data_IF_146381388237
#
_entry.id   IF_146381388237
#
_cell.length_a   1.000
_cell.length_b   1.000
_cell.length_c   1.000
_cell.angle_alpha   90.00
_cell.angle_beta   90.00
_cell.angle_gamma   90.00
#
_symmetry.space_group_name_H-M   'P 1'
#
loop_
_entity.id
_entity.type
_entity.pdbx_description
1 polymer ?
#
# COMPACT_ATOMS: atom_id res chain seq x y z
N UNK A 1 7.29 16.88 13.34
CA UNK A 1 8.00 15.63 14.47
C UNK A 1 9.14 14.83 13.89
N UNK A 2 10.48 15.65 13.96
CA UNK A 2 11.77 15.34 13.49
C UNK A 2 12.17 13.82 14.85
N UNK A 3 11.46 12.43 14.45
CA UNK A 3 12.05 11.26 15.07
C UNK A 3 13.32 11.21 14.70
N UNK A 4 13.69 11.80 16.25
CA UNK A 4 15.13 11.57 16.44
C UNK A 4 16.26 10.13 16.07
N UNK A 5 16.76 10.03 15.14
CA UNK A 5 17.03 8.89 14.50
C UNK A 5 18.57 8.47 16.09
N UNK A 6 19.12 8.92 16.74
CA UNK A 6 19.31 9.04 17.82
C UNK A 6 18.68 7.54 18.99
N UNK A 7 17.52 8.13 19.05
CA UNK A 7 16.75 7.92 20.07
C UNK A 7 16.26 6.29 19.61
N UNK A 8 15.89 6.67 18.35
CA UNK A 8 15.29 5.26 17.63
C UNK A 8 16.66 4.03 17.19
N UNK A 9 17.56 4.42 17.48
CA UNK A 9 18.81 3.47 17.49
C UNK A 9 19.35 2.80 19.01
N UNK A 10 19.04 4.14 19.95
CA UNK A 10 19.53 3.83 21.21
C UNK A 10 17.78 2.83 21.66
N UNK A 11 17.12 2.45 21.17
CA UNK A 11 15.97 2.17 21.38
C UNK A 11 16.31 0.04 20.98
N UNK A 12 16.88 0.44 19.35
CA UNK A 12 17.13 -1.13 18.88
C UNK A 12 18.00 -1.75 19.19
N UNK A 13 19.29 -0.81 20.32
CA UNK A 13 20.29 -1.27 20.80
C UNK A 13 20.29 -2.56 22.12
N UNK A 14 18.95 -1.13 22.82
CA UNK A 14 18.82 -2.07 23.94
C UNK A 14 18.11 -3.31 24.13
N UNK A 15 17.73 -3.61 22.81
CA UNK A 15 17.09 -4.97 22.97
C UNK A 15 17.77 -6.14 22.79
N UNK A 16 18.72 -5.71 22.90
CA UNK A 16 20.13 -7.43 22.11
C UNK A 16 20.99 -6.76 23.68
N UNK A 17 21.37 -5.81 23.89
CA UNK A 17 22.46 -4.91 24.70
C UNK A 17 21.70 -4.29 25.53
N UNK A 18 21.24 -4.64 27.01
CA UNK A 18 20.55 -3.94 27.91
C UNK A 18 21.12 -3.88 28.24
N UNK A 19 21.56 -2.25 28.65
CA UNK A 19 22.07 -1.26 29.69
C UNK A 19 21.77 -1.32 30.82
N UNK A 20 22.72 -1.70 31.64
CA UNK A 20 22.00 -1.82 32.88
C UNK A 20 22.05 -0.41 33.86
N UNK A 21 20.47 -0.21 33.67
CA UNK A 21 20.15 1.64 33.91
C UNK A 21 20.65 1.87 35.78
N UNK A 22 21.17 0.82 36.34
CA UNK A 22 21.22 0.65 37.88
C UNK A 22 22.39 1.48 38.53
N UNK A 23 23.57 1.73 37.77
CA UNK A 23 24.84 2.77 39.06
C UNK A 23 25.08 3.47 37.59
N UNK A 24 25.25 4.55 38.44
CA UNK A 24 26.22 5.71 38.03
C UNK A 24 27.89 5.59 38.07
N UNK A 25 28.15 6.41 37.07
CA UNK A 25 29.70 6.75 37.13
C UNK A 25 30.62 6.19 36.78
N UNK A 26 31.45 6.17 35.47
CA UNK A 26 32.87 5.59 35.45
C UNK A 26 33.07 4.57 34.97
N UNK A 27 32.77 4.00 34.12
CA UNK A 27 33.67 3.34 33.03
C UNK A 27 33.09 3.48 31.78
N UNK A 28 34.16 3.74 30.81
CA UNK A 28 33.66 3.54 29.75
C UNK A 28 34.34 2.13 29.20
N UNK A 29 33.67 1.21 29.17
CA UNK A 29 33.39 -0.33 28.97
C UNK A 29 34.02 0.06 27.62
N UNK A 30 35.03 0.21 27.34
CA UNK A 30 35.75 -0.43 25.40
C UNK A 30 35.32 -1.83 25.06
N UNK A 31 34.59 -2.13 24.49
CA UNK A 31 34.64 -3.63 24.04
C UNK A 31 36.46 -4.32 23.84
N UNK A 32 36.65 -5.14 24.85
CA UNK A 32 37.86 -5.58 24.93
C UNK A 32 37.89 -7.26 24.24
N UNK A 33 37.20 -7.58 22.94
CA UNK A 33 36.62 -8.32 22.33
C UNK A 33 36.25 -7.70 20.73
N UNK A 34 37.68 -8.50 20.41
CA UNK A 34 37.02 -8.22 18.41
C UNK A 34 35.95 -8.94 17.67
N UNK A 35 35.44 -10.16 18.61
CA UNK A 35 34.04 -10.58 18.05
C UNK A 35 32.77 -9.87 18.72
N UNK A 36 32.87 -8.94 20.14
CA UNK A 36 32.15 -8.18 20.64
C UNK A 36 32.26 -7.23 20.04
N UNK A 37 33.15 -6.29 19.23
CA UNK A 37 32.89 -4.83 18.49
C UNK A 37 32.10 -5.81 17.12
N UNK A 38 32.89 -6.59 16.31
CA UNK A 38 32.38 -7.29 15.07
C UNK A 38 30.81 -7.18 15.58
N UNK A 39 30.38 -8.26 16.18
CA UNK A 39 29.16 -8.27 16.53
C UNK A 39 28.27 -6.76 17.00
N UNK A 40 28.84 -6.07 17.15
CA UNK A 40 28.26 -4.71 17.59
C UNK A 40 27.90 -3.51 16.41
N UNK A 41 29.11 -3.81 15.77
CA UNK A 41 28.75 -3.41 14.23
C UNK A 41 28.06 -3.91 13.38
N UNK A 42 27.78 -5.18 13.18
CA UNK A 42 27.30 -6.15 12.26
C UNK A 42 25.74 -5.89 12.53
N UNK A 43 25.24 -5.37 14.23
CA UNK A 43 23.64 -5.60 14.28
C UNK A 43 23.33 -3.78 14.26
N UNK A 44 24.40 -3.12 15.00
CA UNK A 44 24.27 -1.96 13.72
C UNK A 44 24.08 -1.64 12.74
N UNK A 45 24.64 -2.17 11.34
CA UNK A 45 24.85 -2.25 10.55
C UNK A 45 23.09 -3.20 10.02
N UNK A 46 22.98 -3.84 10.72
CA UNK A 46 21.47 -4.50 10.30
C UNK A 46 20.46 -3.87 10.70
N UNK A 47 20.50 -2.99 11.76
CA UNK A 47 19.77 -2.35 12.28
C UNK A 47 19.50 -1.11 10.94
N UNK A 48 20.78 -0.22 10.61
CA UNK A 48 20.58 0.61 9.91
C UNK A 48 19.98 0.27 8.56
N UNK A 49 19.81 -0.90 7.78
CA UNK A 49 19.65 -1.36 6.51
C UNK A 49 17.98 -1.73 6.94
N UNK A 50 17.75 -2.40 8.20
CA UNK A 50 16.09 -2.21 8.60
C UNK A 50 15.80 -0.64 8.66
N UNK A 51 16.12 0.20 9.20
CA UNK A 51 15.77 1.59 9.07
C UNK A 51 15.40 1.98 8.29
N UNK A 52 16.40 1.79 6.54
CA UNK A 52 16.33 2.10 5.53
C UNK A 52 15.46 1.90 4.78
N UNK A 53 14.93 0.58 5.09
CA UNK A 53 13.70 -0.45 4.65
C UNK A 53 12.48 0.32 5.00
N UNK A 54 12.56 0.34 6.50
CA UNK A 54 10.90 0.06 7.09
C UNK A 54 10.67 1.75 7.11
N UNK A 55 12.08 2.92 7.17
CA UNK A 55 11.68 3.91 7.59
C UNK A 55 10.63 4.53 6.04
N UNK A 56 11.10 4.41 4.79
CA UNK A 56 10.00 4.30 3.59
C UNK A 56 8.72 3.76 3.45
N UNK A 57 9.03 2.75 4.18
CA UNK A 57 7.78 1.79 4.27
C UNK A 57 6.53 2.23 4.99
N UNK A 58 6.78 2.95 6.30
CA UNK A 58 6.12 3.37 6.95
C UNK A 58 5.75 4.91 6.75
N UNK A 59 6.67 6.02 6.15
CA UNK A 59 6.41 6.72 5.31
C UNK A 59 4.93 6.48 4.12
N UNK A 60 4.79 5.22 3.73
CA UNK A 60 4.59 5.11 2.67
C UNK A 60 2.92 4.58 3.57
N UNK A 61 2.68 3.70 4.47
CA UNK A 61 1.62 3.76 5.07
C UNK A 61 1.08 4.64 5.70
N UNK A 62 1.85 5.85 5.86
CA UNK A 62 1.30 7.22 6.74
C UNK A 62 0.72 7.71 5.37
N UNK A 63 1.25 7.65 4.55
CA UNK A 63 0.84 8.80 3.06
C UNK A 63 -0.56 7.98 2.57
N UNK A 64 -0.25 6.61 2.47
CA UNK A 64 -1.54 5.67 1.88
C UNK A 64 -2.74 6.03 3.39
N UNK A 65 -2.42 6.18 4.18
CA UNK A 65 -3.54 6.66 5.76
C UNK A 65 -3.68 7.73 5.78
N UNK A 66 -2.96 8.67 5.23
CA UNK A 66 -3.05 10.30 5.18
C UNK A 66 -4.58 10.22 4.30
N UNK A 67 -3.82 10.04 2.56
CA UNK A 67 -4.51 9.51 1.69
C UNK A 67 -6.39 8.59 1.67
N UNK A 68 -6.06 7.57 2.62
CA UNK A 68 -7.17 7.26 3.00
C UNK A 68 -8.21 7.92 3.95
N UNK A 69 -7.52 8.79 4.93
CA UNK A 69 -8.42 9.64 5.95
C UNK A 69 -8.85 10.52 5.33
N UNK A 70 -8.63 11.48 4.04
CA UNK A 70 -8.63 12.53 3.41
C UNK A 70 -10.17 11.97 2.50
N UNK A 71 -9.94 10.72 1.97
CA UNK A 71 -10.75 10.37 1.37
C UNK A 71 -11.76 9.37 2.22
N UNK A 72 -11.84 9.20 3.27
CA UNK A 72 -12.76 8.83 4.28
C UNK A 72 -13.43 10.38 4.68
N UNK A 73 -13.11 11.49 4.76
CA UNK A 73 -13.55 12.86 5.18
C UNK A 73 -14.68 13.28 4.31
N UNK A 74 -14.16 13.14 2.60
CA UNK A 74 -15.14 13.20 1.92
C UNK A 74 -16.23 12.14 1.35
N UNK A 75 -16.09 10.86 2.01
CA UNK A 75 -17.40 10.04 2.06
C UNK A 75 -17.70 9.50 2.91
N UNK A 76 -17.42 10.37 4.70
CA UNK A 76 -18.25 10.54 5.57
C UNK A 76 -19.31 11.62 5.72
N UNK A 77 -19.12 12.17 4.42
CA UNK A 77 -20.36 13.43 4.58
C UNK A 77 -20.87 12.63 2.83
N UNK A 78 -20.43 12.28 1.93
CA UNK A 78 -21.44 11.49 0.95
C UNK A 78 -22.00 10.48 0.90
N UNK A 79 -21.51 9.57 1.83
CA UNK A 79 -21.74 8.19 1.63
C UNK A 79 -21.24 7.49 0.39
N UNK A 80 -21.12 5.96 -0.01
CA UNK A 80 -21.13 5.11 -0.98
C UNK A 80 -21.86 5.54 -1.96
N UNK A 81 -23.20 6.33 -1.84
CA UNK A 81 -23.79 6.32 -3.06
C UNK A 81 -23.66 7.59 -3.78
N UNK A 82 -23.18 8.96 -2.67
CA UNK A 82 -22.68 10.51 -3.28
C UNK A 82 -20.98 10.15 -3.77
N UNK A 83 -20.12 8.74 -3.37
CA UNK A 83 -19.30 8.65 -4.29
C UNK A 83 -19.50 8.16 -5.57
N UNK A 84 -20.39 7.27 -5.80
CA UNK A 84 -21.22 6.82 -7.07
C UNK A 84 -21.07 7.86 -7.99
N UNK A 85 -21.95 8.59 -7.16
CA UNK A 85 -22.85 9.54 -8.05
C UNK A 85 -21.68 10.75 -8.52
N UNK A 86 -20.57 11.22 -7.49
CA UNK A 86 -19.43 12.41 -7.77
C UNK A 86 -18.13 11.07 -9.55
N UNK A 87 -18.43 10.09 -9.12
CA UNK A 87 -17.35 9.39 -10.13
C UNK A 87 -17.93 9.41 -11.47
N UNK A 88 -19.85 8.95 -11.33
CA UNK A 88 -20.42 9.06 -12.78
C UNK A 88 -20.37 10.36 -13.15
N UNK A 89 -20.45 12.14 -12.16
CA UNK A 89 -20.12 13.23 -12.93
C UNK A 89 -19.08 13.25 -13.26
N UNK A 90 -17.62 12.84 -12.53
CA UNK A 90 -16.33 13.15 -13.33
C UNK A 90 -16.10 12.30 -14.22
N UNK A 91 -16.53 11.00 -14.49
CA UNK A 91 -16.46 10.38 -15.48
C UNK A 91 -17.07 10.75 -16.88
N UNK A 92 -18.44 11.13 -16.74
CA UNK A 92 -19.70 11.61 -17.77
C UNK A 92 -18.83 12.78 -18.15
N UNK A 93 -17.85 13.50 -17.35
CA UNK A 93 -17.28 15.15 -17.85
C UNK A 93 -16.31 14.76 -18.70
N UNK A 94 -15.79 13.25 -18.40
CA UNK A 94 -14.49 13.26 -19.36
C UNK A 94 -15.02 12.33 -20.30
N UNK A 95 -15.87 11.37 -20.62
CA UNK A 95 -16.72 10.95 -21.73
C UNK A 95 -17.14 11.84 -22.70
N UNK A 96 -17.98 13.19 -22.08
CA UNK A 96 -17.88 14.27 -22.76
C UNK A 96 -17.69 15.13 -23.36
N UNK A 97 -16.23 15.65 -22.63
CA UNK A 97 -14.87 16.18 -22.76
C UNK A 97 -14.50 15.34 -24.35
N UNK A 98 -14.00 13.63 -24.55
CA UNK A 98 -13.68 12.79 -25.42
C UNK A 98 -14.85 13.14 -26.64
N UNK A 99 -15.77 12.84 -26.22
CA UNK A 99 -16.89 13.15 -27.14
C UNK A 99 -16.91 13.96 -27.89
N UNK A 100 -16.54 15.20 -27.52
CA UNK A 100 -16.35 16.35 -28.13
C UNK A 100 -15.04 17.25 -28.68
N UNK A 101 -14.09 16.19 -28.46
CA UNK A 101 -12.75 16.48 -28.82
C UNK A 101 -12.47 15.54 -30.86
N UNK A 102 -11.66 16.17 -31.15
CA UNK A 102 -11.43 15.44 -32.51
C UNK A 102 -10.99 13.90 -32.38
N UNK A 103 -10.79 13.30 -31.17
CA UNK A 103 -10.57 12.07 -30.69
C UNK A 103 -11.21 10.90 -31.28
N UNK A 104 -10.81 9.62 -31.83
CA UNK A 104 -12.19 9.15 -32.28
C UNK A 104 -12.99 8.53 -31.44
N UNK A 105 -13.81 7.87 -31.70
CA UNK A 105 -15.28 6.90 -30.84
C UNK A 105 -14.42 5.87 -29.79
N UNK A 106 -13.42 5.41 -30.46
CA UNK A 106 -12.48 4.44 -29.80
C UNK A 106 -12.48 5.09 -28.49
N UNK A 107 -11.94 6.36 -28.26
CA UNK A 107 -11.53 7.78 -27.09
C UNK A 107 -12.84 6.98 -26.14
N UNK A 108 -13.93 8.01 -26.61
CA UNK A 108 -15.13 7.48 -26.02
C UNK A 108 -15.22 6.45 -25.46
N UNK A 109 -15.48 5.17 -25.89
CA UNK A 109 -15.66 4.02 -25.48
C UNK A 109 -14.64 3.61 -24.89
N UNK A 110 -13.58 3.94 -24.62
CA UNK A 110 -12.65 3.43 -23.85
C UNK A 110 -12.80 4.35 -22.56
N UNK A 111 -12.85 5.79 -22.22
CA UNK A 111 -13.21 6.27 -21.03
C UNK A 111 -14.27 5.61 -20.18
N UNK A 112 -15.71 5.68 -21.19
CA UNK A 112 -17.03 5.07 -20.75
C UNK A 112 -16.73 3.65 -19.76
N UNK A 113 -15.95 2.40 -20.57
CA UNK A 113 -15.84 1.09 -19.87
C UNK A 113 -14.90 1.08 -18.61
N UNK A 114 -13.70 2.11 -18.86
CA UNK A 114 -12.70 2.30 -17.62
C UNK A 114 -13.38 3.16 -16.56
N UNK A 115 -14.58 3.79 -17.04
CA UNK A 115 -15.10 4.12 -15.25
C UNK A 115 -16.02 3.84 -15.19
N UNK A 116 -16.58 3.02 -16.35
CA UNK A 116 -17.59 1.90 -15.14
C UNK A 116 -16.59 0.86 -13.83
N UNK A 117 -15.90 0.57 -14.64
CA UNK A 117 -15.07 -0.83 -14.36
C UNK A 117 -14.05 0.46 -12.65
N UNK A 118 -14.06 1.51 -12.81
CA UNK A 118 -12.84 2.22 -11.77
C UNK A 118 -14.50 2.24 -10.68
N UNK A 119 -15.07 2.82 -11.21
CA UNK A 119 -16.73 3.24 -9.85
C UNK A 119 -16.91 2.14 -9.29
N UNK A 120 -17.37 0.59 -10.36
CA UNK A 120 -17.77 -0.18 -9.28
C UNK A 120 -16.56 -1.09 -8.00
N UNK A 121 -15.24 -1.06 -9.16
CA UNK A 121 -14.28 -1.63 -7.91
C UNK A 121 -14.28 -0.52 -6.80
N UNK A 122 -14.65 1.24 -6.99
CA UNK A 122 -14.14 1.92 -5.68
C UNK A 122 -15.65 1.63 -4.52
N UNK A 123 -16.58 1.55 -5.31
CA UNK A 123 -17.86 1.46 -4.53
C UNK A 123 -17.69 0.03 -3.52
N UNK A 124 -17.15 -0.54 -4.58
CA UNK A 124 -17.37 -2.23 -3.96
C UNK A 124 -16.12 -2.40 -2.62
N UNK A 125 -14.89 -1.76 -3.19
CA UNK A 125 -13.91 -0.72 -1.64
C UNK A 125 -14.70 -0.30 -0.67
N UNK A 126 -15.01 0.50 -1.14
CA UNK A 126 -15.94 1.21 0.24
C UNK A 126 -16.58 0.40 0.91
N UNK A 127 -17.81 -0.38 0.34
CA UNK A 127 -18.91 -1.19 1.16
C UNK A 127 -18.15 -2.16 2.07
N UNK A 128 -16.63 -2.76 1.14
CA UNK A 128 -16.30 -4.12 2.48
C UNK A 128 -15.28 -3.15 3.91
N UNK A 129 -15.00 -2.06 3.30
CA UNK A 129 -13.88 -1.43 4.44
C UNK A 129 -15.72 -0.42 5.57
N UNK A 130 -16.85 -0.59 5.00
CA UNK A 130 -17.65 -0.37 6.01
C UNK A 130 -17.94 -1.13 7.30
N UNK A 131 -17.92 -3.09 6.29
CA UNK A 131 -17.82 -4.29 7.39
C UNK A 131 -17.48 -4.16 9.04
N UNK A 132 -17.33 -2.98 9.20
CA UNK A 132 -16.04 -2.88 10.35
C UNK A 132 -15.15 -4.07 10.56
N UNK A 133 -15.18 -5.17 10.00
CA UNK A 133 -13.77 -5.83 10.43
C UNK A 133 -12.14 -5.29 9.32
N UNK A 134 -11.41 -5.14 10.43
CA UNK A 134 -10.12 -5.11 10.24
C UNK A 134 -9.68 -5.95 9.06
N UNK A 135 -9.97 -7.52 9.64
CA UNK A 135 -9.73 -8.43 8.33
C UNK A 135 -10.29 -8.22 6.67
N UNK A 136 -11.61 -8.08 6.52
CA UNK A 136 -12.31 -7.69 5.42
C UNK A 136 -11.33 -6.67 4.45
N UNK A 137 -11.31 -4.98 5.59
CA UNK A 137 -10.23 -3.98 4.86
C UNK A 137 -9.49 -4.36 4.26
N UNK A 138 -8.36 -5.48 5.01
CA UNK A 138 -7.08 -5.38 3.71
C UNK A 138 -7.28 -6.79 3.42
N UNK A 139 -8.19 -7.78 3.29
CA UNK A 139 -7.88 -9.02 2.10
C UNK A 139 -9.21 -8.21 1.11
N UNK A 140 -9.66 -7.68 1.16
CA UNK A 140 -10.88 -7.16 0.30
C UNK A 140 -10.87 -5.42 -0.61
N UNK A 141 -10.69 -4.67 0.44
CA UNK A 141 -11.04 -3.48 0.23
C UNK A 141 -9.82 -2.77 -0.15
N UNK A 142 -8.75 -3.04 0.26
CA UNK A 142 -7.56 -2.60 -0.44
C UNK A 142 -7.02 -2.83 -1.93
N UNK A 143 -7.43 -4.30 -2.38
CA UNK A 143 -6.96 -5.08 -3.41
C UNK A 143 -8.20 -4.18 -4.67
N UNK A 144 -9.48 -3.91 -4.32
CA UNK A 144 -10.43 -3.48 -4.94
C UNK A 144 -10.18 -1.92 -5.17
N UNK A 145 -9.45 -1.10 -4.01
CA UNK A 145 -9.16 -0.04 -4.18
C UNK A 145 -7.62 0.63 -5.08
N UNK A 146 -6.80 -0.75 -4.62
CA UNK A 146 -6.11 -0.56 -5.72
C UNK A 146 -6.44 -0.72 -7.30
N UNK A 147 -7.36 -1.90 -7.54
CA UNK A 147 -8.03 -2.32 -9.15
C UNK A 147 -8.83 -1.21 -9.05
N UNK A 148 -9.67 -0.24 -8.30
CA UNK A 148 -10.08 1.20 -9.08
C UNK A 148 -9.25 1.70 -9.41
N UNK A 149 -8.06 2.10 -9.41
CA UNK A 149 -6.94 2.97 -9.38
C UNK A 149 -6.17 2.89 -10.93
N UNK A 150 -6.00 1.46 -10.99
CA UNK A 150 -4.56 0.53 -11.53
C UNK A 150 -5.61 0.30 -12.90
N UNK A 151 -6.58 -0.21 -13.14
CA UNK A 151 -7.25 -1.23 -14.15
C UNK A 151 -8.14 -0.30 -14.95
N UNK A 152 -8.56 0.80 -14.94
CA UNK A 152 -9.47 1.69 -15.39
C UNK A 152 -8.32 1.79 -16.78
N UNK A 153 -6.87 2.30 -16.68
CA UNK A 153 -5.92 2.57 -17.83
C UNK A 153 -5.81 1.25 -18.70
N UNK A 154 -5.86 0.07 -18.25
CA UNK A 154 -6.07 -1.07 -18.99
C UNK A 154 -6.64 -1.48 -19.94
N UNK A 155 -8.13 -1.37 -18.71
CA UNK A 155 -9.34 -1.41 -19.49
C UNK A 155 -9.67 -0.51 -21.09
N UNK A 156 -9.27 0.81 -20.74
CA UNK A 156 -9.59 1.56 -21.49
C UNK A 156 -8.63 1.22 -22.74
N UNK A 157 -7.05 0.97 -22.59
CA UNK A 157 -6.08 0.56 -23.62
C UNK A 157 -6.73 -0.71 -24.75
N UNK A 158 -7.86 -1.75 -23.70
CA UNK A 158 -8.86 -2.42 -24.70
C UNK A 158 -9.48 -1.94 -25.97
N UNK A 159 -9.90 -0.54 -25.98
CA UNK A 159 -10.55 0.15 -26.70
C UNK A 159 -9.53 1.20 -27.42
N UNK A 160 -8.63 1.67 -27.04
CA UNK A 160 -7.65 2.82 -27.35
C UNK A 160 -6.30 2.08 -28.35
N UNK A 161 -6.23 1.94 -29.58
CA UNK A 161 -5.06 2.04 -29.97
C UNK A 161 -3.91 2.66 -29.29
N UNK A 162 -3.92 3.84 -29.05
CA UNK A 162 -2.86 4.88 -28.81
C UNK A 162 -2.64 4.39 -27.36
N UNK A 163 -3.50 4.59 -26.51
CA UNK A 163 -3.13 3.27 -24.86
C UNK A 163 -2.69 1.80 -25.57
N UNK A 164 -2.93 1.23 -26.35
CA UNK A 164 -2.83 -0.22 -26.62
C UNK A 164 -1.63 0.06 -26.63
N UNK A 165 -0.74 0.78 -27.55
CA UNK A 165 0.91 0.89 -27.86
C UNK A 165 1.64 1.54 -26.87
N UNK A 166 1.08 1.35 -25.75
CA UNK A 166 1.67 2.58 -24.48
C UNK A 166 1.91 1.42 -23.82
N UNK A 167 0.28 0.91 -22.78
CA UNK A 167 0.16 -0.25 -21.78
C UNK A 167 0.42 -1.58 -22.02
N UNK A 168 0.13 -2.24 -23.49
CA UNK A 168 0.45 -3.66 -23.58
C UNK A 168 1.78 -3.79 -23.99
N UNK A 169 2.94 -3.46 -24.29
CA UNK A 169 4.22 -3.20 -24.24
C UNK A 169 4.40 -3.20 -23.06
N UNK A 170 4.17 -2.43 -22.05
CA UNK A 170 5.02 -2.76 -20.98
C UNK A 170 4.11 -3.63 -19.94
N UNK A 171 3.26 -3.55 -20.06
CA UNK A 171 2.36 -5.14 -19.17
C UNK A 171 3.31 -6.14 -19.82
N UNK A 172 3.53 -6.31 -20.78
CA UNK A 172 3.67 -8.18 -21.32
C UNK A 172 5.63 -7.65 -20.87
N UNK A 173 6.29 -6.90 -21.24
CA UNK A 173 7.76 -6.86 -20.51
C UNK A 173 7.72 -6.95 -18.66
N UNK A 174 6.68 -6.02 -18.36
CA UNK A 174 6.33 -6.68 -16.84
C UNK A 174 6.73 -7.84 -16.40
N UNK A 175 5.19 -8.61 -17.25
CA UNK A 175 4.77 -10.46 -16.87
C UNK A 175 5.92 -11.01 -17.20
N UNK A 176 6.84 -10.75 -18.15
CA UNK A 176 8.23 -11.77 -18.48
C UNK A 176 8.82 -11.42 -17.42
N UNK A 177 9.37 -10.39 -16.94
CA UNK A 177 10.14 -9.94 -15.89
C UNK A 177 9.81 -10.79 -14.51
N UNK A 178 8.32 -11.02 -14.12
CA UNK A 178 8.07 -11.65 -13.18
C UNK A 178 7.77 -13.18 -13.11
N UNK A 179 7.83 -13.36 -14.39
CA UNK A 179 7.67 -14.71 -15.03
C UNK A 179 9.22 -15.39 -14.59
N UNK A 180 10.13 -14.54 -14.69
CA UNK A 180 11.45 -14.87 -14.74
C UNK A 180 12.45 -14.97 -13.96
N UNK A 181 11.99 -13.86 -12.87
CA UNK A 181 12.37 -13.31 -11.81
C UNK A 181 11.59 -14.23 -10.23
N UNK A 182 10.14 -14.05 -10.31
CA UNK A 182 9.46 -14.06 -9.37
C UNK A 182 9.02 -15.73 -9.05
N UNK A 183 8.34 -15.71 -10.32
CA UNK A 183 7.49 -17.30 -10.60
C UNK A 183 8.47 -18.66 -11.81
N UNK A 184 9.93 -17.97 -11.95
CA UNK A 184 10.61 -19.42 -11.70
C UNK A 184 11.09 -20.22 -11.29
N UNK A 185 10.47 -20.49 -10.47
CA UNK A 185 10.31 -21.29 -9.21
C UNK A 185 8.91 -22.60 -9.69
N UNK A 186 9.98 -24.21 -9.27
CA UNK A 186 9.21 -24.80 -9.64
C UNK A 186 8.05 -25.54 -10.89
N UNK A 187 8.19 -24.62 -11.96
CA UNK A 187 7.80 -24.76 -13.13
C UNK A 187 6.38 -23.44 -13.41
N UNK A 188 6.05 -23.03 -12.52
CA UNK A 188 4.83 -22.79 -12.25
C UNK A 188 4.95 -21.48 -13.63
N UNK A 189 5.99 -20.58 -13.83
CA UNK A 189 6.56 -19.95 -15.28
C UNK A 189 6.12 -20.31 -16.59
N UNK A 190 6.49 -22.04 -16.32
CA UNK A 190 6.38 -22.59 -17.60
C UNK A 190 4.93 -23.36 -17.83
N UNK A 191 3.89 -23.07 -16.94
CA UNK A 191 2.56 -23.92 -17.00
C UNK A 191 1.84 -22.38 -17.63
N UNK A 192 2.31 -21.50 -16.26
CA UNK A 192 1.30 -20.02 -17.15
C UNK A 192 1.66 -19.62 -18.98
N UNK A 193 2.73 -20.02 -19.26
CA UNK A 193 3.19 -19.60 -20.35
C UNK A 193 2.66 -20.75 -21.33
N UNK A 194 2.46 -21.78 -21.05
CA UNK A 194 2.02 -22.56 -21.75
C UNK A 194 0.13 -22.79 -21.80
N UNK A 195 -0.31 -22.37 -20.94
CA UNK A 195 -1.83 -22.37 -20.88
C UNK A 195 -2.34 -20.63 -20.64
N UNK A 196 -1.61 -19.61 -20.78
CA UNK A 196 -2.05 -18.40 -21.03
C UNK A 196 -1.32 -17.52 -22.24
N UNK A 197 -2.01 -17.23 -23.15
CA UNK A 197 -1.74 -16.02 -24.11
C UNK A 197 -2.06 -14.48 -22.96
N UNK A 198 -0.97 -13.98 -23.23
CA UNK A 198 -1.63 -12.28 -23.04
C UNK A 198 -1.94 -11.60 -24.18
N UNK A 199 -3.28 -11.94 -24.41
CA UNK A 199 -3.72 -11.11 -25.52
C UNK A 199 -4.93 -10.25 -24.55
N UNK A 200 -5.02 -9.47 -25.20
CA UNK A 200 -6.46 -8.24 -24.75
C UNK A 200 -6.85 -8.58 -22.86
N UNK A 201 -8.36 -8.99 -22.69
CA UNK A 201 -8.70 -9.16 -21.61
C UNK A 201 -7.78 -10.11 -20.67
N UNK A 202 -6.92 -10.73 -21.12
CA UNK A 202 -5.96 -11.52 -20.38
C UNK A 202 -4.74 -10.24 -19.54
N UNK A 203 -4.74 -8.81 -19.67
CA UNK A 203 -3.88 -8.41 -19.65
C UNK A 203 -4.51 -7.45 -18.33
N UNK A 204 -6.24 -7.35 -18.47
CA UNK A 204 -6.97 -7.07 -17.05
C UNK A 204 -6.59 -8.00 -16.10
N UNK A 205 -7.03 -9.42 -16.17
CA UNK A 205 -6.68 -10.56 -15.57
C UNK A 205 -5.30 -10.39 -14.67
N UNK A 206 -4.20 -10.12 -15.68
CA UNK A 206 -3.07 -10.27 -14.83
C UNK A 206 -3.08 -9.12 -13.99
N UNK A 207 -3.60 -7.78 -14.44
CA UNK A 207 -3.43 -6.14 -13.62
C UNK A 207 -4.04 -6.79 -12.07
N UNK A 208 -5.20 -7.49 -12.06
CA UNK A 208 -6.39 -7.50 -11.04
C UNK A 208 -5.56 -8.24 -10.35
N UNK A 209 -4.95 -9.40 -10.64
CA UNK A 209 -4.23 -10.65 -10.11
C UNK A 209 -2.97 -9.46 -9.08
N UNK A 210 -2.19 -9.51 -10.10
CA UNK A 210 -0.85 -8.24 -9.52
C UNK A 210 -1.42 -6.95 -7.86
N UNK A 211 -3.05 -6.21 -8.19
CA UNK A 211 -3.91 -5.79 -7.61
C UNK A 211 -3.80 -6.35 -6.18
N UNK A 212 -3.97 -7.64 -6.50
CA UNK A 212 -4.10 -8.39 -4.95
C UNK A 212 -2.78 -8.77 -4.07
N UNK A 213 -1.78 -8.90 -3.99
CA UNK A 213 -0.51 -9.03 -3.32
C UNK A 213 -0.34 -7.35 -3.03
N UNK A 214 -0.36 -6.15 -3.64
CA UNK A 214 -0.33 -5.02 -3.66
C UNK A 214 -0.99 -4.38 -2.77
N UNK A 215 -2.31 -5.01 -2.62
CA UNK A 215 -3.87 -4.38 -2.22
C UNK A 215 -3.51 -4.72 -0.49
N UNK A 216 -3.11 -6.41 -0.40
CA UNK A 216 -2.75 -6.86 0.89
C UNK A 216 -1.04 -6.16 1.63
N UNK A 217 -0.59 -5.87 1.00
CA UNK A 217 1.16 -5.34 1.47
C UNK A 217 0.65 -3.72 1.63
N UNK A 218 -0.12 -2.67 0.97
CA UNK A 218 -0.60 -1.58 1.53
C UNK A 218 -1.56 -1.66 2.64
N UNK A 219 -2.35 -2.60 2.59
CA UNK A 219 -3.15 -2.78 4.09
C UNK A 219 -2.40 -3.03 5.34
N UNK A 220 -1.94 -4.47 4.89
CA UNK A 220 -0.91 -4.51 6.04
C UNK A 220 -0.03 -3.64 6.78
N UNK A 221 0.46 -2.75 6.26
CA UNK A 221 1.22 -1.92 6.24
C UNK A 221 0.46 -0.68 6.72
N UNK A 222 -0.68 -0.25 6.34
CA UNK A 222 -1.70 0.71 7.60
C UNK A 222 -2.35 0.19 8.72
N UNK A 223 -2.60 -1.37 9.01
CA UNK A 223 -2.35 -1.70 10.36
C UNK A 223 -1.39 -2.22 11.13
N UNK A 224 -0.21 -1.96 10.21
CA UNK A 224 1.15 -2.25 11.54
C UNK A 224 1.05 -0.80 12.04
N UNK A 225 0.79 0.39 11.31
CA UNK A 225 0.84 2.13 11.81
C UNK A 225 -0.25 2.26 12.68
N UNK A 226 -1.36 1.50 12.58
CA UNK A 226 -2.35 2.22 13.82
C UNK A 226 -1.99 1.22 14.87
N UNK A 227 -1.62 -0.15 14.92
CA UNK A 227 -1.35 -0.89 15.49
C UNK A 227 -0.19 -0.50 16.98
N UNK A 228 0.77 0.76 16.24
CA UNK A 228 2.18 1.09 16.50
C UNK A 228 1.24 2.32 17.76
N UNK A 229 0.42 3.08 17.00
CA UNK A 229 -0.39 4.21 17.83
C UNK A 229 -1.40 3.95 18.53
N UNK A 230 -1.82 3.09 18.86
CA UNK A 230 -2.91 2.51 19.92
C UNK A 230 -1.79 1.97 20.95
N UNK A 231 -0.85 1.66 21.00
CA UNK A 231 0.37 1.47 21.99
C UNK A 231 1.14 2.22 22.94
N UNK A 232 0.37 3.50 21.82
CA UNK A 232 1.01 4.72 22.77
C UNK A 232 0.75 5.60 23.50
N UNK A 233 -0.63 5.24 23.14
CA UNK A 233 -1.65 6.08 24.38
C UNK A 233 -1.24 5.49 25.86
N UNK A 234 -1.30 7.43 26.52
CA UNK A 234 -0.77 7.29 28.04
C UNK A 234 -1.33 6.22 28.90
N UNK A 235 -0.99 5.51 29.54
CA UNK A 235 -1.54 5.05 30.78
C UNK A 235 -2.45 5.61 31.58
N UNK A 236 -3.70 5.62 31.74
CA UNK A 236 -4.49 6.77 32.71
C UNK A 236 -3.84 5.82 33.78
N UNK A 237 -3.32 6.80 34.35
CA UNK A 237 -3.08 6.67 36.12
C UNK A 237 -4.47 7.00 36.35
N UNK A 238 -4.96 5.77 37.05
CA UNK A 238 -6.20 5.64 38.47
C UNK A 238 -5.73 6.46 39.27
N UNK A 239 -5.49 7.69 39.62
CA UNK A 239 -5.43 8.89 40.69
C UNK A 239 -7.11 8.32 41.94
N UNK A 240 -6.39 7.26 42.64
CA UNK A 240 -7.62 6.97 43.70
C UNK A 240 -6.83 7.86 44.96
N UNK A 241 -7.78 8.74 45.53
CA UNK A 241 -7.24 9.68 45.79
C UNK A 241 -8.08 10.91 46.59
N UNK A 242 -8.92 10.40 47.81
CA UNK A 242 -9.67 11.45 48.44
C UNK A 242 -10.84 12.54 48.00
N UNK A 243 -11.95 12.08 48.48
CA UNK A 243 -12.54 13.51 49.08
C UNK A 243 -11.56 14.07 50.65
N UNK A 244 -11.56 15.55 50.66
CA UNK A 244 -12.07 16.04 51.70
C UNK A 244 -11.87 17.48 51.27
N UNK A 245 -12.86 18.81 50.43
CA UNK A 245 -12.98 19.89 51.16
C UNK A 245 -13.87 20.56 50.96
#
# INVERSE_FOLDING_TARGET
MRVDLRWLHTSWMDIVFARDQSNSVVENRKPESTGGAAAYHLWSALGMLVLTVVYPLFVLGLATRFYAHRIDRFTAGLGFAGVAVFSVFVWGLFSAATYISPIAFEGFVAVVVAGVVATISAVLALYFRRLDGRASTVVVAYPLGVTAIFLPPVVASLYSPTLASIVFPSSTSLAIWILNNILDVAGIAAFIRASFELQGVAYVGMWFSLAIPVGWFLGSLVTLVDGVRDSGGPHHVDDGGSKLY
#
